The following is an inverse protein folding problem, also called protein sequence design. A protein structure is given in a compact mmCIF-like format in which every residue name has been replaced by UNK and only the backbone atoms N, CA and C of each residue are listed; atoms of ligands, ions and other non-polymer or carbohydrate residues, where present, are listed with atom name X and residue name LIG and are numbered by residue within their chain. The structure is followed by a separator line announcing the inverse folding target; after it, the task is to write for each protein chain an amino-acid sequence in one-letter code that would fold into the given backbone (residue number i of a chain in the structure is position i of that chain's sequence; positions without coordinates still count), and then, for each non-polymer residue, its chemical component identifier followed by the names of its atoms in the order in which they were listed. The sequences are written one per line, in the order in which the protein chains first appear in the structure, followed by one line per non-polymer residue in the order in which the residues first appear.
data_IF_334655084937
#
_entry.id   IF_334655084937
#
_cell.length_a   1.000
_cell.length_b   1.000
_cell.length_c   1.000
_cell.angle_alpha   90.00
_cell.angle_beta   90.00
_cell.angle_gamma   90.00
#
_symmetry.space_group_name_H-M   'P 1'
#
loop_
_entity.id
_entity.type
_entity.pdbx_description
1 polymer ?
#
# COMPACT_ATOMS: atom_id res chain seq x y z
N UNK A 1 -27.83 9.64 -11.00
CA UNK A 1 -27.27 9.77 -10.12
C UNK A 1 -25.70 10.40 -10.96
N UNK A 2 -25.28 11.75 -10.67
CA UNK A 2 -24.04 12.17 -11.71
C UNK A 2 -23.10 11.90 -10.83
N UNK A 3 -22.07 11.14 -10.88
CA UNK A 3 -20.90 10.85 -10.65
C UNK A 3 -19.74 11.71 -10.45
N UNK A 4 -19.59 12.65 -9.86
CA UNK A 4 -18.88 14.03 -9.38
C UNK A 4 -16.91 13.36 -10.28
N UNK A 5 -16.91 13.52 -11.63
CA UNK A 5 -15.34 12.51 -11.59
C UNK A 5 -14.44 14.24 -10.64
N UNK A 6 -13.62 13.31 -9.31
CA UNK A 6 -12.70 14.74 -8.74
C UNK A 6 -11.85 14.17 -9.40
N UNK A 7 -11.08 15.68 -9.89
CA UNK A 7 -10.01 16.39 -10.55
C UNK A 7 -9.00 15.97 -9.37
N UNK A 8 -8.13 14.76 -9.46
CA UNK A 8 -6.80 14.20 -8.63
C UNK A 8 -5.80 15.31 -8.89
N UNK A 9 -6.07 15.25 -10.06
CA UNK A 9 -4.61 15.62 -10.76
C UNK A 9 -3.77 17.02 -10.25
N UNK A 10 -4.60 17.79 -9.62
CA UNK A 10 -3.91 19.43 -9.23
C UNK A 10 -3.41 19.27 -7.85
N UNK A 11 -3.59 18.35 -6.97
CA UNK A 11 -3.13 17.98 -5.64
C UNK A 11 -1.84 16.98 -5.55
N UNK A 12 -1.49 16.74 -6.13
CA UNK A 12 -0.31 15.80 -6.22
C UNK A 12 0.65 16.78 -6.71
N UNK A 13 1.43 17.78 -7.37
CA UNK A 13 1.89 18.36 -7.46
C UNK A 13 2.46 19.53 -6.51
N UNK A 14 1.44 19.10 -5.40
CA UNK A 14 1.70 20.23 -4.06
C UNK A 14 2.27 19.28 -3.15
N UNK A 15 2.48 17.64 -3.01
CA UNK A 15 2.91 17.08 -2.35
C UNK A 15 4.10 16.92 -2.94
N UNK A 16 4.78 16.86 -4.46
CA UNK A 16 6.02 16.91 -4.20
C UNK A 16 7.01 17.87 -4.12
N UNK A 17 6.11 19.00 -4.21
CA UNK A 17 7.39 20.24 -3.83
C UNK A 17 7.81 20.86 -2.26
N UNK A 18 6.58 19.64 -1.38
CA UNK A 18 7.19 20.01 0.16
C UNK A 18 7.77 18.90 0.28
N UNK A 19 8.12 17.92 -0.47
CA UNK A 19 9.58 16.39 -0.09
C UNK A 19 10.54 17.22 -0.51
N UNK A 20 10.51 18.10 -1.74
CA UNK A 20 11.95 18.58 -2.24
C UNK A 20 12.77 19.52 -1.35
N UNK A 21 11.84 20.64 -0.81
CA UNK A 21 12.66 21.62 0.00
C UNK A 21 13.73 21.33 0.80
N UNK A 22 13.61 20.03 1.39
CA UNK A 22 14.55 19.20 2.31
C UNK A 22 15.70 18.73 2.22
N UNK A 23 16.81 18.35 0.95
CA UNK A 23 17.71 17.98 0.73
C UNK A 23 18.95 18.71 1.40
N UNK A 24 19.39 20.08 1.79
CA UNK A 24 20.16 20.64 1.81
C UNK A 24 20.01 21.47 3.29
N UNK A 25 20.08 20.77 4.27
CA UNK A 25 20.91 20.88 5.73
C UNK A 25 20.91 20.17 6.18
N UNK A 26 22.28 19.49 6.59
CA UNK A 26 23.17 18.55 7.29
C UNK A 26 22.64 19.51 8.78
N UNK A 27 21.75 18.98 9.05
CA UNK A 27 21.65 19.39 10.82
C UNK A 27 21.42 18.53 11.86
N UNK A 28 22.84 18.19 12.87
CA UNK A 28 22.84 17.17 13.53
C UNK A 28 21.64 16.76 14.38
N UNK A 29 21.10 15.70 13.64
CA UNK A 29 19.75 15.12 14.69
C UNK A 29 20.81 14.50 16.14
N UNK A 30 20.16 15.69 17.02
CA UNK A 30 19.95 15.18 18.48
C UNK A 30 18.82 13.34 18.33
N UNK A 31 19.96 12.76 18.86
CA UNK A 31 19.68 11.30 19.41
C UNK A 31 18.09 11.66 20.24
N UNK A 32 17.22 11.11 19.57
CA UNK A 32 15.37 10.84 20.37
C UNK A 32 15.56 9.60 20.71
N UNK A 33 15.65 9.81 22.37
CA UNK A 33 15.66 8.65 23.03
C UNK A 33 14.38 7.45 22.20
N UNK A 34 14.95 6.70 21.34
CA UNK A 34 13.95 6.00 20.85
C UNK A 34 13.42 5.09 22.03
N UNK A 35 11.96 5.18 22.40
CA UNK A 35 11.30 4.68 23.22
C UNK A 35 11.00 2.78 23.02
N UNK A 36 11.96 2.45 24.45
CA UNK A 36 12.19 0.93 24.26
C UNK A 36 11.06 0.13 23.81
N UNK A 37 10.55 -0.07 23.15
CA UNK A 37 9.73 -0.86 23.08
C UNK A 37 9.43 -2.09 23.39
N UNK A 38 8.96 -2.41 24.56
CA UNK A 38 8.54 -3.42 25.10
C UNK A 38 8.11 -4.75 24.41
N UNK A 39 8.71 -5.75 23.42
CA UNK A 39 7.89 -7.10 23.07
C UNK A 39 7.90 -7.99 23.98
N UNK A 40 7.42 -8.57 24.86
CA UNK A 40 7.75 -9.83 25.57
C UNK A 40 8.44 -11.01 25.44
N UNK A 41 9.48 -11.32 26.60
CA UNK A 41 10.66 -11.81 26.09
C UNK A 41 9.92 -13.46 25.78
N UNK A 42 9.27 -13.65 25.66
CA UNK A 42 8.83 -14.86 25.13
C UNK A 42 7.77 -14.81 24.02
N UNK A 43 7.85 -13.51 23.01
CA UNK A 43 7.29 -13.91 21.54
C UNK A 43 8.61 -13.29 21.48
N UNK A 44 9.47 -12.59 21.88
CA UNK A 44 10.97 -11.96 21.55
C UNK A 44 11.66 -13.45 21.23
N UNK A 45 11.88 -14.09 22.50
CA UNK A 45 12.35 -15.54 22.09
C UNK A 45 11.91 -16.20 20.96
N UNK A 46 10.26 -16.45 20.74
CA UNK A 46 9.88 -17.31 19.63
C UNK A 46 10.43 -16.65 18.01
N UNK A 47 10.33 -15.46 18.22
CA UNK A 47 10.51 -14.51 17.17
C UNK A 47 11.99 -15.00 16.24
N UNK A 48 12.73 -14.87 17.77
CA UNK A 48 14.55 -15.49 17.22
C UNK A 48 14.41 -16.65 16.89
N UNK A 49 14.00 -17.86 17.79
CA UNK A 49 14.24 -19.29 17.43
C UNK A 49 13.70 -19.46 16.03
N UNK A 50 12.51 -18.84 15.68
CA UNK A 50 11.93 -18.85 14.35
C UNK A 50 13.22 -18.34 12.77
N UNK A 51 13.92 -17.40 13.27
CA UNK A 51 14.92 -16.56 12.18
C UNK A 51 15.62 -17.73 11.12
N UNK A 52 16.09 -18.85 11.65
CA UNK A 52 16.54 -19.19 10.87
C UNK A 52 16.23 -20.61 9.77
N UNK A 53 14.77 -20.82 10.09
CA UNK A 53 13.81 -21.57 9.41
C UNK A 53 13.38 -21.15 8.70
N UNK A 54 12.78 -19.87 9.11
CA UNK A 54 11.66 -18.69 8.69
C UNK A 54 10.44 -19.65 8.79
N UNK A 55 10.45 -19.85 9.99
CA UNK A 55 9.05 -20.98 10.23
C UNK A 55 8.65 -20.09 12.08
N UNK A 56 7.72 -20.34 12.11
CA UNK A 56 6.93 -19.31 13.31
C UNK A 56 5.32 -20.47 13.76
N UNK A 57 5.18 -20.39 15.10
CA UNK A 57 3.87 -20.56 15.55
C UNK A 57 2.41 -20.26 14.67
N UNK A 58 1.64 -20.84 14.62
CA UNK A 58 0.22 -20.82 13.53
C UNK A 58 -0.79 -20.97 14.15
N UNK A 59 -0.93 -20.89 15.73
CA UNK A 59 -1.93 -20.89 16.28
C UNK A 59 -2.86 -19.75 15.65
N UNK A 60 -2.25 -18.52 15.66
CA UNK A 60 -2.86 -17.38 14.13
C UNK A 60 -2.97 -17.31 12.77
N UNK A 61 -3.18 -18.22 11.78
CA UNK A 61 -2.71 -18.52 10.73
C UNK A 61 -2.22 -16.71 9.99
N UNK A 62 -1.02 -16.53 9.99
CA UNK A 62 -0.63 -15.22 9.42
C UNK A 62 0.51 -15.25 8.01
N UNK A 63 0.34 -14.60 7.14
CA UNK A 63 1.26 -14.32 6.28
C UNK A 63 1.40 -12.95 5.41
N UNK A 64 2.97 -12.79 5.24
CA UNK A 64 3.12 -11.53 4.63
C UNK A 64 3.26 -11.74 3.33
N UNK A 65 2.58 -10.73 2.32
CA UNK A 65 2.66 -11.73 0.86
C UNK A 65 3.54 -10.48 0.24
N UNK A 66 3.35 -9.56 0.59
CA UNK A 66 3.92 -8.26 -0.27
C UNK A 66 4.31 -7.18 0.58
N UNK A 67 5.46 -6.52 -0.15
CA UNK A 67 5.74 -5.27 0.24
C UNK A 67 6.38 -4.24 -0.52
N UNK A 68 5.53 -3.14 -0.10
CA UNK A 68 5.59 -1.90 -1.10
C UNK A 68 6.03 -0.87 -0.58
N UNK A 69 7.04 0.08 -0.97
CA UNK A 69 7.63 0.82 -0.47
C UNK A 69 7.57 2.74 -1.38
N UNK A 70 7.74 3.15 -0.41
CA UNK A 70 7.36 4.85 -1.30
C UNK A 70 8.21 6.17 -0.47
N UNK A 71 9.09 6.22 -1.38
CA UNK A 71 9.82 7.28 -0.61
C UNK A 71 9.28 8.46 0.38
N UNK A 72 10.07 8.76 1.61
CA UNK A 72 9.97 9.74 2.61
C UNK A 72 10.88 10.14 2.81
N UNK A 73 10.97 11.28 3.92
CA UNK A 73 11.84 12.22 3.93
C UNK A 73 13.07 11.72 3.79
N UNK A 74 13.51 11.13 4.50
CA UNK A 74 14.79 10.53 5.36
C UNK A 74 14.72 9.01 5.19
N UNK A 75 13.52 8.58 4.63
CA UNK A 75 13.69 6.87 5.02
C UNK A 75 12.65 6.11 3.36
N UNK A 76 12.24 4.73 3.43
CA UNK A 76 11.19 4.82 2.58
C UNK A 76 10.11 4.14 3.76
N UNK A 77 8.98 4.52 3.54
CA UNK A 77 7.62 4.03 3.86
C UNK A 77 7.30 2.64 3.88
N UNK A 78 7.93 1.71 4.24
CA UNK A 78 7.61 0.87 4.08
C UNK A 78 6.37 -0.06 4.17
N UNK A 79 5.14 -0.77 3.72
CA UNK A 79 4.09 -1.14 4.14
C UNK A 79 4.12 -2.24 3.27
N UNK A 80 3.90 -3.38 4.77
CA UNK A 80 3.41 -4.91 4.96
C UNK A 80 2.23 -5.24 4.62
N UNK A 81 2.05 -6.24 3.91
CA UNK A 81 0.60 -6.54 3.57
C UNK A 81 0.54 -7.57 3.65
N UNK A 82 -0.55 -8.05 4.70
CA UNK A 82 -0.47 -9.23 5.63
C UNK A 82 -1.89 -9.91 5.35
N UNK A 83 -2.14 -10.90 5.29
CA UNK A 83 -2.94 -11.62 5.54
C UNK A 83 -3.23 -12.78 6.66
N UNK A 84 -4.56 -12.52 7.25
CA UNK A 84 -5.21 -13.49 8.44
C UNK A 84 -6.51 -13.52 8.64
N UNK A 85 -6.93 -14.71 8.74
CA UNK A 85 -7.76 -15.46 9.00
C UNK A 85 -8.85 -14.92 10.14
N UNK A 86 -10.44 -14.65 9.82
CA UNK A 86 -10.81 -13.43 10.19
C UNK A 86 -11.19 -14.61 11.96
N UNK A 87 -11.86 -15.88 11.78
CA UNK A 87 -12.05 -16.64 12.43
C UNK A 87 -10.71 -17.10 13.96
N UNK A 88 -9.31 -16.67 13.39
CA UNK A 88 -7.94 -16.59 14.14
C UNK A 88 -8.12 -15.14 15.17
N UNK A 89 -8.82 -14.39 14.77
CA UNK A 89 -8.73 -12.84 15.83
C UNK A 89 -9.48 -12.60 16.73
N UNK A 90 -10.07 -13.55 17.00
CA UNK A 90 -11.39 -13.60 17.94
C UNK A 90 -12.55 -12.22 17.64
N UNK A 91 -13.27 -12.27 16.58
CA UNK A 91 -13.91 -11.25 16.29
C UNK A 91 -15.44 -11.64 17.56
N UNK A 92 -15.92 -10.43 17.94
CA UNK A 92 -16.84 -10.87 18.90
C UNK A 92 -18.31 -9.59 19.31
N UNK A 93 -19.30 -9.36 18.80
CA UNK A 93 -19.84 -8.55 19.39
C UNK A 93 -19.36 -7.32 20.53
N UNK A 94 -19.80 -6.15 19.87
CA UNK A 94 -19.62 -5.37 20.62
C UNK A 94 -20.49 -5.35 22.00
N UNK A 95 -20.32 -5.15 22.86
CA UNK A 95 -21.36 -5.52 24.04
C UNK A 95 -21.51 -3.76 24.06
N UNK A 96 -22.64 -2.60 23.87
CA UNK A 96 -22.65 -1.89 24.66
C UNK A 96 -22.18 -1.42 26.24
N UNK A 97 -21.15 -0.49 26.14
CA UNK A 97 -21.09 -0.30 27.69
C UNK A 97 -22.38 0.02 28.08
N UNK A 98 -22.86 -0.31 29.58
CA UNK A 98 -24.29 -0.47 30.38
C UNK A 98 -23.75 1.62 30.44
N UNK A 99 -24.78 2.38 30.55
CA UNK A 99 -25.33 3.49 30.27
C UNK A 99 -24.75 3.90 32.26
N UNK A 100 -23.59 4.36 31.91
CA UNK A 100 -23.19 4.73 33.47
C UNK A 100 -23.88 5.95 34.05
N UNK A 101 -24.41 5.98 35.69
CA UNK A 101 -25.15 6.85 35.95
C UNK A 101 -24.76 7.96 36.13
N UNK A 102 -23.68 8.51 35.63
CA UNK A 102 -23.16 9.95 35.49
C UNK A 102 -23.41 10.78 34.10
N UNK A 103 -24.20 10.80 33.53
CA UNK A 103 -24.06 12.42 32.07
C UNK A 103 -24.94 13.38 32.41
N UNK A 104 -24.87 14.72 32.25
CA UNK A 104 -25.65 15.48 32.67
C UNK A 104 -26.45 15.81 31.32
N UNK A 105 -27.76 15.66 31.38
CA UNK A 105 -28.86 15.75 30.17
C UNK A 105 -28.64 16.74 29.66
N UNK A 106 -28.25 16.44 28.62
CA UNK A 106 -28.85 17.44 27.40
C UNK A 106 -29.75 17.15 27.00
N UNK A 107 -30.09 18.47 26.49
CA UNK A 107 -31.45 18.16 25.92
C UNK A 107 -32.12 18.02 24.64
N UNK A 108 -33.47 17.50 23.95
CA UNK A 108 -33.57 16.79 22.65
C UNK A 108 -33.07 17.41 21.76
N UNK A 109 -31.89 16.50 21.19
CA UNK A 109 -31.62 16.85 19.54
C UNK A 109 -32.03 15.43 18.90
N UNK A 110 -33.08 15.61 18.18
CA UNK A 110 -33.48 14.54 17.45
C UNK A 110 -32.27 14.19 16.43
N UNK A 111 -31.74 12.63 17.18
CA UNK A 111 -30.42 12.19 16.09
C UNK A 111 -31.98 11.03 15.57
N UNK A 112 -31.69 11.05 13.96
CA UNK A 112 -32.11 10.13 13.50
C UNK A 112 -30.99 9.13 13.56
N UNK A 113 -31.67 8.00 14.19
CA UNK A 113 -31.51 6.39 14.62
C UNK A 113 -31.36 6.16 12.96
N UNK A 114 -30.01 6.60 12.67
CA UNK A 114 -30.04 4.97 11.63
C UNK A 114 -28.97 3.85 12.21
N UNK A 115 -30.20 2.89 12.03
CA UNK A 115 -30.16 1.36 12.11
C UNK A 115 -28.55 1.19 11.93
N UNK A 116 -27.75 1.05 13.13
CA UNK A 116 -26.63 0.65 13.59
C UNK A 116 -26.52 -1.10 14.26
N UNK A 117 -26.15 -1.40 12.58
CA UNK A 117 -26.70 -2.87 12.29
C UNK A 117 -25.28 -3.75 13.90
N UNK A 118 -25.72 -4.45 13.98
CA UNK A 118 -24.43 -5.32 15.22
C UNK A 118 -22.90 -5.56 14.80
N UNK A 119 -22.23 -4.80 15.44
CA UNK A 119 -20.54 -4.64 14.96
C UNK A 119 -20.20 -5.68 16.07
N UNK A 120 -19.39 -6.20 15.19
CA UNK A 120 -18.18 -7.04 15.86
C UNK A 120 -16.93 -6.66 15.80
N UNK A 121 -16.18 -6.45 16.94
CA UNK A 121 -14.85 -6.23 17.54
C UNK A 121 -14.12 -7.14 17.81
N UNK A 122 -12.91 -7.40 17.07
CA UNK A 122 -11.52 -7.77 17.21
C UNK A 122 -10.27 -7.33 17.88
N UNK A 123 -9.88 -7.51 19.24
CA UNK A 123 -8.74 -6.84 19.80
C UNK A 123 -7.55 -7.71 20.27
N UNK A 124 -6.13 -7.63 19.73
CA UNK A 124 -5.06 -8.04 19.53
C UNK A 124 -3.48 -7.21 19.50
N UNK A 125 -2.65 -8.14 19.36
CA UNK A 125 -1.32 -7.64 19.70
C UNK A 125 -0.34 -7.69 18.13
N UNK A 126 0.05 -6.72 18.15
CA UNK A 126 0.91 -7.18 16.73
C UNK A 126 2.79 -6.73 17.11
N UNK A 127 3.57 -7.39 17.06
CA UNK A 127 5.04 -7.15 17.14
C UNK A 127 5.47 -7.02 16.24
N UNK A 128 6.78 -6.46 15.44
CA UNK A 128 7.50 -6.41 14.37
C UNK A 128 8.82 -6.26 15.19
N UNK A 129 9.93 -7.47 14.29
CA UNK A 129 11.31 -7.07 14.74
C UNK A 129 11.85 -7.13 13.52
N UNK A 130 12.30 -5.94 13.12
CA UNK A 130 13.41 -5.54 12.10
C UNK A 130 14.47 -6.37 12.06
N UNK A 131 14.87 -6.99 11.07
CA UNK A 131 16.39 -7.86 11.55
C UNK A 131 16.96 -7.15 10.00
N UNK A 132 18.43 -6.80 10.28
CA UNK A 132 18.60 -6.21 9.33
C UNK A 132 20.05 -7.34 8.85
N UNK A 133 20.13 -7.74 7.56
CA UNK A 133 20.93 -8.85 7.55
C UNK A 133 22.17 -8.31 6.57
N UNK A 134 23.31 -8.63 7.10
CA UNK A 134 24.62 -8.40 6.70
C UNK A 134 25.12 -9.42 5.31
N UNK A 135 26.35 -8.99 4.50
CA UNK A 135 26.81 -9.71 3.39
C UNK A 135 27.17 -11.36 3.69
N UNK A 136 26.74 -11.73 5.08
CA UNK A 136 26.83 -13.15 4.81
C UNK A 136 25.44 -13.63 5.17
N UNK A 137 24.56 -12.99 5.08
CA UNK A 137 23.43 -13.04 5.34
C UNK A 137 23.06 -13.21 7.08
N UNK A 138 23.81 -12.90 7.90
CA UNK A 138 23.64 -13.19 8.98
C UNK A 138 22.11 -11.58 9.79
N UNK A 139 21.34 -12.06 10.46
CA UNK A 139 20.58 -11.32 10.90
C UNK A 139 20.72 -10.34 12.50
N UNK A 140 20.94 -9.24 12.49
CA UNK A 140 21.22 -8.34 13.46
C UNK A 140 19.89 -8.08 14.02
N UNK A 141 19.22 -7.41 15.02
CA UNK A 141 17.99 -6.36 15.87
C UNK A 141 18.20 -5.26 14.97
N UNK A 142 17.63 -4.52 14.27
CA UNK A 142 17.54 -2.78 13.90
C UNK A 142 16.47 -2.62 14.65
N UNK A 143 15.38 -2.85 15.14
CA UNK A 143 14.25 -1.88 15.09
C UNK A 143 13.34 -2.69 15.85
N UNK A 144 12.55 -2.39 16.55
CA UNK A 144 11.10 -3.43 17.22
C UNK A 144 10.06 -2.78 17.54
N UNK A 145 9.01 -2.94 16.85
CA UNK A 145 7.37 -2.42 16.98
C UNK A 145 6.70 -2.81 17.60
N UNK A 146 5.72 -2.10 18.25
CA UNK A 146 4.19 -2.53 19.12
C UNK A 146 3.33 -2.10 18.73
N UNK A 147 2.55 -2.88 18.13
CA UNK A 147 1.24 -1.90 17.58
C UNK A 147 -0.58 -2.90 18.61
N UNK A 148 -0.72 -2.58 19.61
CA UNK A 148 -1.98 -2.92 19.99
C UNK A 148 -3.03 -2.89 19.09
N UNK A 149 -4.01 -3.39 18.35
CA UNK A 149 -4.96 -3.22 17.24
C UNK A 149 -6.09 -3.53 17.44
N UNK A 150 -6.88 -2.64 17.21
CA UNK A 150 -8.32 -3.32 17.74
C UNK A 150 -9.43 -2.63 16.03
N UNK A 151 -9.74 -4.01 15.98
CA UNK A 151 -10.73 -3.59 14.61
C UNK A 151 -11.94 -3.86 14.68
N UNK A 152 -13.25 -3.14 14.53
CA UNK A 152 -14.25 -3.31 14.15
C UNK A 152 -14.97 -3.19 12.83
N UNK A 153 -15.57 -4.34 12.94
CA UNK A 153 -16.49 -4.64 11.58
C UNK A 153 -18.31 -4.77 11.66
N UNK A 154 -18.72 -4.05 10.14
CA UNK A 154 -20.72 -4.92 10.78
C UNK A 154 -20.33 -6.32 10.77
N UNK A 155 -21.45 -6.74 11.59
CA UNK A 155 -21.68 -8.10 11.84
C UNK A 155 -22.28 -8.67 10.10
N UNK A 156 -23.01 -8.09 9.51
CA UNK A 156 -23.58 -8.01 8.04
C UNK A 156 -22.51 -7.87 7.17
N UNK A 157 -22.30 -9.38 6.31
CA UNK A 157 -21.48 -9.67 5.19
C UNK A 157 -20.21 -10.27 6.07
N UNK A 158 -20.27 -10.02 7.07
CA UNK A 158 -18.81 -10.65 8.22
C UNK A 158 -18.87 -12.23 7.88
N UNK A 159 -17.65 -12.89 7.21
CA UNK A 159 -17.20 -13.70 6.89
C UNK A 159 -15.89 -14.58 8.14
N UNK A 160 -16.52 -15.72 8.51
CA UNK A 160 -15.14 -15.79 9.85
C UNK A 160 -14.09 -16.82 8.95
N UNK A 161 -14.55 -17.53 7.64
CA UNK A 161 -13.37 -18.27 7.40
C UNK A 161 -12.46 -17.44 6.13
N UNK A 162 -12.88 -16.23 5.87
CA UNK A 162 -12.08 -15.43 4.73
C UNK A 162 -10.97 -15.02 5.55
N UNK A 163 -9.80 -15.17 4.67
CA UNK A 163 -8.72 -14.15 4.81
C UNK A 163 -8.70 -12.82 4.21
N UNK A 164 -8.94 -12.04 5.19
CA UNK A 164 -8.59 -10.04 5.39
C UNK A 164 -7.59 -9.80 4.91
N UNK A 165 -7.17 -8.48 4.18
CA UNK A 165 -6.06 -8.04 4.09
C UNK A 165 -5.46 -7.21 4.93
N UNK A 166 -4.73 -7.47 5.74
CA UNK A 166 -4.20 -6.33 6.96
C UNK A 166 -3.04 -5.34 6.05
N UNK A 167 -2.48 -4.33 6.83
CA UNK A 167 -1.44 -3.81 6.64
C UNK A 167 -1.09 -2.74 7.70
N UNK A 168 0.37 -2.78 8.03
CA UNK A 168 1.31 -1.40 8.86
C UNK A 168 2.47 -0.89 7.97
N UNK A 169 2.10 0.12 8.18
CA UNK A 169 2.89 1.26 7.18
C UNK A 169 4.70 1.49 8.71
N UNK A 170 5.66 1.48 7.84
CA UNK A 170 6.75 1.74 9.17
C UNK A 170 8.01 2.15 8.18
N UNK A 171 8.43 3.79 8.57
CA UNK A 171 9.73 4.46 8.16
C UNK A 171 10.83 3.08 8.20
N UNK A 172 11.37 2.81 7.03
CA UNK A 172 12.25 1.93 6.88
C UNK A 172 14.16 2.65 6.19
N UNK A 173 14.50 2.77 6.75
CA UNK A 173 16.19 3.00 6.16
C UNK A 173 16.15 1.99 4.42
N UNK A 174 17.16 2.82 3.74
CA UNK A 174 17.90 1.29 2.83
C UNK A 174 18.26 0.43 3.64
N UNK A 175 18.55 -0.89 2.91
CA UNK A 175 19.18 -1.98 3.57
C UNK A 175 18.52 -3.51 3.02
N UNK A 176 18.97 -4.74 3.12
CA UNK A 176 18.53 -5.91 3.62
C UNK A 176 17.91 -6.20 4.61
N UNK A 177 16.52 -7.02 4.80
CA UNK A 177 16.06 -6.88 6.26
C UNK A 177 15.22 -8.71 5.82
N UNK A 178 15.53 -8.91 7.06
CA UNK A 178 14.47 -10.19 7.62
C UNK A 178 13.51 -9.82 8.36
N UNK A 179 12.42 -9.55 8.03
CA UNK A 179 10.99 -9.09 9.32
C UNK A 179 10.46 -10.52 9.60
N UNK A 180 10.52 -10.16 11.13
CA UNK A 180 9.75 -11.21 12.07
C UNK A 180 8.52 -10.29 12.54
N UNK A 181 6.89 -10.89 11.61
CA UNK A 181 6.08 -10.54 12.43
C UNK A 181 4.79 -11.53 13.16
N UNK A 182 4.86 -11.05 14.17
CA UNK A 182 3.55 -11.89 15.77
C UNK A 182 2.88 -11.16 15.77
N UNK A 183 1.53 -11.66 15.23
CA UNK A 183 -0.06 -11.20 16.03
C UNK A 183 -0.40 -12.20 17.16
N UNK A 184 -0.36 -11.61 18.19
CA UNK A 184 -1.02 -12.65 19.05
C UNK A 184 -2.39 -12.24 20.09
N UNK A 185 -3.10 -13.27 20.35
CA UNK A 185 -4.05 -12.94 21.27
C UNK A 185 -3.89 -12.00 22.51
N UNK A 186 -5.20 -11.03 23.25
CA UNK A 186 -4.77 -10.39 24.30
C UNK A 186 -3.79 -10.34 25.12
N UNK A 187 -4.10 -11.86 25.57
CA UNK A 187 -3.58 -12.53 26.85
C UNK A 187 -2.16 -13.69 26.52
N UNK A 188 -2.10 -13.47 25.11
CA UNK A 188 -0.80 -13.88 24.60
C UNK A 188 -0.56 -15.20 24.22
N UNK A 189 -1.99 -16.22 24.40
CA UNK A 189 -1.99 -17.98 24.22
C UNK A 189 -1.86 -18.39 23.09
N UNK A 190 -2.93 -17.53 22.02
CA UNK A 190 -3.09 -17.82 20.69
C UNK A 190 -1.49 -16.80 19.85
N UNK A 191 -0.25 -17.48 19.37
CA UNK A 191 0.71 -16.69 18.11
C UNK A 191 0.74 -17.10 16.99
N UNK A 192 0.50 -16.27 16.26
CA UNK A 192 0.99 -16.45 14.74
C UNK A 192 2.61 -16.07 14.42
N UNK A 193 3.12 -16.59 13.91
CA UNK A 193 4.86 -16.09 13.41
C UNK A 193 4.65 -15.96 12.20
N UNK A 194 5.29 -14.96 11.07
CA UNK A 194 5.23 -15.18 10.06
C UNK A 194 6.78 -14.36 9.86
N UNK A 195 7.32 -14.67 9.12
CA UNK A 195 9.28 -14.00 8.52
C UNK A 195 8.80 -13.44 7.13
N UNK A 196 9.26 -12.37 6.58
CA UNK A 196 9.24 -12.16 5.30
C UNK A 196 10.69 -11.15 5.17
N UNK A 197 11.52 -11.83 3.82
CA UNK A 197 12.87 -11.50 3.91
C UNK A 197 12.39 -10.07 2.46
N UNK A 198 13.03 -8.77 2.79
CA UNK A 198 12.64 -7.33 1.88
C UNK A 198 13.79 -6.63 1.34
N UNK A 199 14.31 -5.98 0.37
CA UNK A 199 15.22 -5.02 0.31
C UNK A 199 14.28 -3.97 0.15
N UNK A 200 14.33 -2.68 0.48
CA UNK A 200 15.03 -1.29 0.25
C UNK A 200 15.63 -0.83 -0.23
N UNK A 201 15.60 -0.55 -1.65
CA UNK A 201 17.07 -0.21 -2.31
C UNK A 201 17.88 1.23 -1.84
N UNK A 202 18.93 1.34 -1.89
CA UNK A 202 19.64 2.34 -1.76
C UNK A 202 19.84 3.13 -3.28
N UNK A 203 19.02 4.36 -2.94
CA UNK A 203 18.80 5.56 -3.92
C UNK A 203 19.94 6.14 -4.85
N UNK A 204 21.29 5.64 -3.98
CA UNK A 204 22.43 5.87 -4.60
C UNK A 204 22.69 5.10 -5.77
N UNK A 205 22.20 4.17 -5.89
CA UNK A 205 22.36 2.94 -6.63
C UNK A 205 21.92 3.13 -8.19
N UNK A 206 20.72 4.29 -8.14
CA UNK A 206 20.42 4.67 -9.48
C UNK A 206 20.90 6.09 -9.92
N UNK A 207 21.97 6.41 -9.69
CA UNK A 207 22.56 7.24 -10.02
C UNK A 207 23.05 7.53 -11.78
N UNK A 208 22.74 6.19 -12.41
CA UNK A 208 23.42 6.55 -13.58
C UNK A 208 21.51 5.40 -14.38
N UNK A 209 21.39 5.21 -14.08
CA UNK A 209 19.90 4.52 -14.46
C UNK A 209 18.44 4.47 -13.79
N UNK A 210 17.54 4.60 -14.21
CA UNK A 210 16.07 4.88 -13.80
C UNK A 210 15.34 3.40 -12.96
N UNK A 211 14.90 2.95 -12.25
CA UNK A 211 14.24 1.61 -11.37
C UNK A 211 12.71 2.02 -11.01
N UNK A 212 12.07 1.77 -10.30
CA UNK A 212 10.80 2.51 -10.05
C UNK A 212 10.51 1.66 -8.72
N UNK A 213 9.86 1.64 -7.89
CA UNK A 213 9.37 0.81 -6.67
C UNK A 213 8.36 -0.05 -7.11
N UNK A 214 8.12 -0.95 -6.68
CA UNK A 214 7.13 -2.14 -6.88
C UNK A 214 6.03 -0.98 -7.01
N UNK A 215 5.08 -1.86 -8.24
CA UNK A 215 3.94 -0.81 -9.24
C UNK A 215 3.20 -1.72 -8.54
N UNK A 216 1.74 -0.95 -7.92
CA UNK A 216 0.31 -1.30 -7.55
C UNK A 216 -0.60 -0.78 -8.29
N UNK A 217 -1.87 -1.50 -8.11
CA UNK A 217 -2.95 -0.57 -8.58
C UNK A 217 -3.60 -0.43 -7.24
N UNK A 218 -4.43 1.10 -7.59
CA UNK A 218 -5.16 1.06 -5.96
C UNK A 218 -6.93 1.18 -6.45
N UNK A 219 -7.91 0.62 -5.81
CA UNK A 219 -9.05 0.48 -6.04
C UNK A 219 -9.66 2.06 -5.51
N UNK A 220 -9.39 2.90 -4.67
CA UNK A 220 -9.63 3.68 -3.88
C UNK A 220 -8.73 4.77 -3.27
N UNK A 221 -8.67 5.71 -3.01
CA UNK A 221 -7.69 6.48 -2.82
C UNK A 221 -8.23 8.09 -1.65
N UNK A 222 -8.53 8.47 -0.82
CA UNK A 222 -9.15 9.09 -0.34
C UNK A 222 -7.98 10.02 0.46
N UNK A 223 -8.18 11.43 0.14
CA UNK A 223 -7.37 11.98 1.29
C UNK A 223 -7.48 12.51 2.98
N UNK A 224 -6.33 12.59 3.71
CA UNK A 224 -6.99 12.68 5.23
C UNK A 224 -6.62 14.11 5.45
N UNK A 225 -7.04 14.77 6.10
CA UNK A 225 -6.90 15.93 7.17
C UNK A 225 -5.98 16.17 7.43
N UNK A 226 -4.91 15.09 7.93
CA UNK A 226 -3.16 15.26 8.87
C UNK A 226 -3.07 13.96 8.31
N UNK A 227 -1.68 13.64 8.47
CA UNK A 227 -0.63 12.65 8.29
C UNK A 227 -0.95 11.88 9.48
N UNK A 228 -1.20 10.53 9.56
CA UNK A 228 -1.21 9.60 10.58
C UNK A 228 0.55 9.50 11.65
N UNK A 229 0.48 9.86 13.04
CA UNK A 229 1.25 10.27 13.98
C UNK A 229 2.07 9.08 14.54
N UNK A 230 0.89 7.83 14.66
CA UNK A 230 1.37 6.59 15.06
C UNK A 230 1.07 5.72 14.16
N UNK A 231 2.03 4.19 14.19
CA UNK A 231 1.64 2.82 13.95
C UNK A 231 0.79 2.74 14.15
N UNK A 232 0.08 2.68 12.90
CA UNK A 232 -1.50 1.88 13.17
C UNK A 232 -1.70 0.44 12.12
N UNK A 233 -1.87 -0.80 12.72
CA UNK A 233 -2.68 -1.81 11.92
C UNK A 233 -3.82 -1.94 11.30
N UNK A 234 -4.39 -1.93 9.99
CA UNK A 234 -5.10 -0.88 8.95
C UNK A 234 -6.01 -2.41 8.87
N UNK A 235 -7.14 -2.57 8.47
CA UNK A 235 -7.07 -3.61 7.75
C UNK A 235 -8.12 -3.28 6.52
N UNK A 236 -7.55 -3.74 5.47
CA UNK A 236 -8.33 -3.53 3.52
C UNK A 236 -7.74 -2.17 3.24
N UNK A 237 -6.98 -1.36 3.54
CA UNK A 237 -5.93 0.16 3.50
C UNK A 237 -4.80 -0.09 4.27
N UNK A 238 -3.79 0.95 3.25
CA UNK A 238 -2.64 1.69 4.31
C UNK A 238 -2.96 2.62 4.06
N UNK A 239 -2.42 3.50 4.85
CA UNK A 239 -2.08 5.09 4.76
C UNK A 239 -0.40 5.40 4.34
N UNK A 240 -0.30 6.44 3.55
CA UNK A 240 1.05 7.12 2.68
C UNK A 240 0.46 8.51 3.12
N UNK A 241 1.71 9.22 3.78
CA UNK A 241 1.02 10.44 3.90
C UNK A 241 -0.38 11.29 5.06
N UNK A 242 -0.87 12.13 3.70
CA UNK A 242 -2.52 12.34 4.00
C UNK A 242 -3.24 11.82 2.93
N UNK A 243 -2.56 10.36 2.09
CA UNK A 243 -3.14 8.96 1.50
C UNK A 243 -3.84 8.31 2.24
N UNK A 244 -5.01 7.86 2.15
CA UNK A 244 -5.76 6.59 2.18
C UNK A 244 -5.81 5.74 1.51
N UNK A 245 -5.38 4.47 1.12
CA UNK A 245 -5.38 4.19 0.17
C UNK A 245 -5.68 2.41 0.20
N UNK A 246 -6.97 2.52 -0.94
CA UNK A 246 -7.12 0.35 -0.69
C UNK A 246 -6.60 0.12 -1.97
N UNK A 247 -5.88 -0.84 -1.52
CA UNK A 247 -5.07 -1.63 -2.71
C UNK A 247 -5.33 -2.21 -3.92
N UNK A 248 -5.56 -2.60 -4.98
CA UNK A 248 -6.11 -3.71 -5.88
C UNK A 248 -4.53 -4.85 -5.99
N UNK A 249 -5.06 -6.08 -4.82
CA UNK A 249 -3.56 -6.62 -4.61
C UNK A 249 -4.15 -7.83 -5.32
N UNK A 250 -5.05 -8.53 -6.18
CA UNK A 250 -4.89 -9.53 -7.44
C UNK A 250 -4.93 -9.06 -8.60
N UNK A 251 -4.88 -7.60 -8.78
CA UNK A 251 -4.51 -7.11 -10.18
C UNK A 251 -5.77 -7.63 -10.77
N UNK A 252 -7.05 -7.44 -10.28
CA UNK A 252 -8.24 -8.40 -10.93
C UNK A 252 -9.32 -6.88 -11.20
N UNK A 253 -10.12 -6.57 -12.62
CA UNK A 253 -10.72 -5.30 -12.70
C UNK A 253 -11.97 -6.06 -13.43
N UNK A 254 -12.70 -5.65 -13.44
CA UNK A 254 -14.67 -5.38 -14.31
C UNK A 254 -14.08 -4.85 -15.21
N UNK A 255 -14.98 -4.75 -16.41
CA UNK A 255 -14.92 -4.36 -17.57
C UNK A 255 -15.32 -2.65 -17.06
N UNK A 256 -14.62 -1.94 -17.90
CA UNK A 256 -15.04 -0.44 -17.49
C UNK A 256 -14.34 0.28 -16.19
N UNK A 257 -13.73 -0.33 -15.79
CA UNK A 257 -13.03 0.14 -14.67
C UNK A 257 -11.57 1.09 -15.23
N UNK A 258 -11.17 1.44 -14.64
CA UNK A 258 -10.04 2.07 -14.59
C UNK A 258 -8.75 1.74 -13.82
N UNK A 259 -7.73 1.54 -14.59
CA UNK A 259 -6.15 0.60 -13.85
C UNK A 259 -5.72 2.80 -13.61
N UNK A 260 -5.66 2.37 -12.17
CA UNK A 260 -5.10 3.54 -11.13
C UNK A 260 -3.99 3.41 -10.52
N UNK A 261 -2.90 3.49 -11.39
CA UNK A 261 -1.49 2.79 -11.57
C UNK A 261 -0.77 3.97 -10.36
N UNK A 262 0.04 3.60 -9.13
CA UNK A 262 1.35 4.42 -8.17
C UNK A 262 2.19 3.75 -8.31
N UNK A 263 3.04 4.71 -8.21
CA UNK A 263 4.55 4.32 -8.08
C UNK A 263 5.69 5.07 -7.81
N UNK A 264 6.43 4.58 -7.55
CA UNK A 264 7.83 6.18 -7.51
C UNK A 264 8.44 5.89 -8.64
N UNK A 265 9.85 6.89 -9.44
CA UNK A 265 10.96 6.62 -10.17
C UNK A 265 12.02 7.27 -9.64
N UNK A 266 12.95 5.85 -9.53
CA UNK A 266 14.68 6.35 -8.88
C UNK A 266 15.39 6.87 -9.68
N UNK A 267 16.28 7.69 -10.18
CA UNK A 267 17.14 7.81 -11.03
C UNK A 267 16.84 9.06 -11.76
N UNK A 268 15.60 9.66 -11.62
CA UNK A 268 15.06 10.56 -12.65
C UNK A 268 15.88 12.16 -12.21
N UNK A 269 16.42 12.73 -13.28
CA UNK A 269 17.16 13.79 -13.22
C UNK A 269 16.30 14.78 -13.16
N UNK A 270 16.38 15.90 -12.33
CA UNK A 270 15.81 17.47 -12.88
C UNK A 270 16.65 18.16 -13.49
N UNK A 271 16.16 19.05 -14.50
CA UNK A 271 16.85 19.78 -15.54
C UNK A 271 17.30 21.36 -15.03
N UNK A 272 17.96 21.98 -15.19
CA UNK A 272 18.19 23.14 -14.75
C UNK A 272 17.47 23.97 -13.86
N UNK A 273 16.28 24.16 -14.59
CA UNK A 273 15.19 24.43 -13.64
C UNK A 273 15.16 23.72 -12.33
N UNK A 274 15.28 22.72 -12.14
CA UNK A 274 14.88 21.33 -11.24
C UNK A 274 13.67 21.19 -11.07
N UNK A 275 13.40 20.88 -12.48
CA UNK A 275 11.80 20.39 -12.59
C UNK A 275 12.45 19.16 -13.68
N UNK A 276 11.49 17.77 -13.20
CA UNK A 276 11.33 16.81 -14.10
C UNK A 276 10.95 16.71 -15.41
N UNK A 277 11.64 16.14 -16.48
CA UNK A 277 10.63 15.57 -17.69
C UNK A 277 10.46 14.13 -17.82
N UNK A 278 9.96 13.50 -17.52
CA UNK A 278 9.53 12.15 -17.69
C UNK A 278 8.94 11.72 -18.86
N UNK A 279 8.34 11.18 -19.33
CA UNK A 279 7.26 10.41 -20.56
C UNK A 279 6.85 9.35 -19.87
N UNK A 280 6.28 9.03 -20.16
CA UNK A 280 5.64 7.41 -19.46
C UNK A 280 4.41 6.44 -20.78
N UNK A 281 4.90 5.64 -21.45
CA UNK A 281 4.26 5.00 -22.56
C UNK A 281 3.43 4.05 -22.07
N UNK A 282 2.27 3.63 -21.63
CA UNK A 282 0.99 2.49 -20.91
C UNK A 282 0.63 1.85 -22.53
N UNK A 283 0.76 0.30 -21.83
CA UNK A 283 0.30 -0.50 -23.54
C UNK A 283 -0.41 -1.69 -22.45
N UNK A 284 -1.32 -2.06 -22.74
CA UNK A 284 -1.92 -3.27 -22.41
C UNK A 284 -2.26 -4.20 -23.74
N UNK A 285 -1.28 -5.50 -23.51
CA UNK A 285 -1.24 -6.64 -24.68
C UNK A 285 -2.38 -7.79 -24.10
N UNK A 286 -2.44 -8.46 -25.12
CA UNK A 286 -3.11 -9.76 -25.09
C UNK A 286 -2.35 -10.92 -26.07
N UNK A 287 -1.21 -11.89 -25.04
CA UNK A 287 -0.54 -12.17 -26.16
C UNK A 287 0.81 -11.19 -26.64
N UNK A 288 0.75 -11.24 -27.98
CA UNK A 288 1.65 -10.15 -28.50
C UNK A 288 0.43 -9.05 -29.22
N UNK A 289 -0.16 -8.98 -29.47
CA UNK A 289 -1.29 -8.21 -29.46
C UNK A 289 -1.96 -6.93 -28.36
N UNK A 290 -1.49 -6.07 -29.12
CA UNK A 290 -2.04 -4.60 -28.64
C UNK A 290 -3.33 -4.34 -28.45
N UNK A 291 -3.97 -4.78 -26.81
CA UNK A 291 -5.03 -4.24 -26.85
C UNK A 291 -5.59 -2.85 -26.69
N UNK A 292 -4.36 -2.38 -25.86
CA UNK A 292 -4.60 -0.84 -25.63
C UNK A 292 -3.48 0.14 -25.46
N UNK A 293 -3.42 0.78 -26.34
CA UNK A 293 -2.36 1.87 -26.72
C UNK A 293 -2.44 3.28 -25.64
N UNK A 294 -2.36 3.76 -24.87
CA UNK A 294 -2.83 5.26 -24.38
C UNK A 294 -1.77 5.91 -25.54
N UNK A 295 -2.28 7.74 -25.70
CA UNK A 295 -0.70 8.45 -25.56
C UNK A 295 0.03 8.66 -24.75
N UNK A 296 1.82 9.19 -24.95
CA UNK A 296 2.40 9.30 -24.48
C UNK A 296 2.10 10.35 -22.77
N UNK A 297 2.00 10.17 -21.96
CA UNK A 297 1.81 10.99 -20.66
C UNK A 297 3.53 11.55 -20.56
N UNK A 298 3.46 12.97 -20.07
CA UNK A 298 4.67 13.74 -19.38
C UNK A 298 4.32 14.01 -17.84
N UNK A 299 5.10 13.92 -16.95
CA UNK A 299 5.30 14.09 -15.91
C UNK A 299 6.23 15.18 -15.50
N UNK A 300 6.33 15.90 -14.42
CA UNK A 300 7.10 17.12 -13.59
C UNK A 300 7.18 16.11 -12.91
N UNK A 301 7.02 15.14 -11.96
CA UNK A 301 7.62 14.34 -10.38
C UNK A 301 7.81 13.15 -11.15
N UNK A 302 8.46 12.32 -10.24
CA UNK A 302 9.22 11.43 -10.00
C UNK A 302 7.98 10.13 -9.24
N UNK A 303 6.85 11.12 -8.43
CA UNK A 303 5.55 10.35 -8.28
C UNK A 303 4.54 10.02 -9.08
N UNK A 304 4.59 8.94 -9.23
CA UNK A 304 3.35 8.99 -10.39
C UNK A 304 2.85 8.24 -10.03
N UNK A 305 1.19 8.94 -10.13
CA UNK A 305 -0.68 8.50 -9.90
C UNK A 305 -1.38 8.51 -10.67
N UNK A 306 -1.53 7.42 -11.39
CA UNK A 306 -2.20 7.51 -13.17
C UNK A 306 -3.53 6.65 -13.14
N UNK A 307 -5.20 7.45 -13.42
CA UNK A 307 -6.20 6.62 -14.09
C UNK A 307 -6.06 6.49 -15.59
N UNK A 308 -5.87 5.23 -15.84
CA UNK A 308 -6.01 4.77 -17.35
C UNK A 308 -7.02 4.18 -17.05
N UNK A 309 -8.10 4.71 -18.59
CA UNK A 309 -8.89 4.14 -18.81
C UNK A 309 -9.17 3.08 -19.45
N UNK A 310 -9.51 1.39 -19.05
CA UNK A 310 -9.64 0.33 -20.22
C UNK A 310 -10.66 0.43 -20.96
N UNK A 311 -10.27 1.00 -22.10
CA UNK A 311 -10.69 1.23 -23.36
C UNK A 311 -10.18 0.77 -24.07
N UNK A 312 -10.83 -0.13 -25.32
CA UNK A 312 -9.96 -0.11 -26.70
C UNK A 312 -11.07 0.57 -27.74
N UNK A 313 -10.22 1.11 -28.61
CA UNK A 313 -10.48 1.45 -29.97
C UNK A 313 -11.06 0.39 -31.11
N UNK A 314 -12.38 0.01 -31.27
CA UNK A 314 -12.59 -0.29 -32.04
C UNK A 314 -12.89 0.31 -33.19
N UNK A 315 -12.29 -0.17 -34.52
CA UNK A 315 -12.62 0.33 -36.09
C UNK A 315 -13.78 -0.43 -36.66
N UNK A 316 -15.02 0.09 -36.89
CA UNK A 316 -16.10 -0.87 -37.69
C UNK A 316 -16.40 -0.24 -38.66
N UNK A 317 -16.08 -0.84 -39.42
CA UNK A 317 -16.82 -1.27 -41.39
C UNK A 317 -17.66 -2.33 -41.81
N UNK A 318 -18.82 -1.71 -42.08
CA UNK A 318 -19.70 -2.62 -42.87
C UNK A 318 -20.03 -2.39 -44.03
N UNK A 319 -19.51 -3.28 -44.99
CA UNK A 319 -19.84 -2.85 -46.20
C UNK A 319 -19.28 -1.27 -46.64
N UNK A 320 -19.87 -0.66 -47.56
CA UNK A 320 -19.88 0.55 -48.39
C UNK A 320 -19.77 1.89 -47.19
N UNK A 321 -20.79 1.66 -46.22
CA UNK A 321 -20.55 2.56 -44.93
C UNK A 321 -19.47 3.18 -44.64
N UNK A 322 -19.53 4.37 -44.03
CA UNK A 322 -18.24 5.33 -43.47
C UNK A 322 -17.53 4.28 -42.45
N UNK A 323 -16.29 4.02 -42.16
CA UNK A 323 -15.49 3.72 -40.40
C UNK A 323 -16.48 4.32 -39.36
N UNK A 324 -16.46 3.78 -38.29
CA UNK A 324 -17.21 4.06 -37.17
C UNK A 324 -16.26 3.60 -36.19
N UNK A 325 -16.01 4.73 -35.42
CA UNK A 325 -14.80 4.15 -34.05
C UNK A 325 -15.39 4.56 -33.12
N UNK A 326 -15.86 2.74 -32.29
CA UNK A 326 -16.28 3.03 -30.86
C UNK A 326 -15.27 2.59 -30.09
N UNK A 327 -15.59 3.12 -28.29
CA UNK A 327 -14.99 3.21 -27.43
C UNK A 327 -15.49 1.65 -26.66
N UNK A 328 -14.92 0.39 -26.49
CA UNK A 328 -15.41 -0.68 -26.14
C UNK A 328 -14.56 -1.12 -24.89
N UNK A 329 -15.25 -1.53 -23.57
CA UNK A 329 -14.46 -1.93 -22.83
C UNK A 329 -13.13 -3.41 -22.58
N UNK A 330 -12.93 -3.25 -22.40
CA UNK A 330 -11.17 -4.52 -22.39
C UNK A 330 -12.37 -5.82 -22.15
N UNK A 331 -12.46 -6.52 -22.91
CA UNK A 331 -13.02 -8.41 -22.81
C UNK A 331 -12.63 -8.68 -21.53
N UNK A 332 -13.10 -9.93 -20.81
CA UNK A 332 -12.55 -10.70 -19.88
C UNK A 332 -11.96 -11.58 -20.53
N UNK A 333 -10.40 -11.85 -19.67
CA UNK A 333 -9.30 -12.11 -20.31
C UNK A 333 -7.85 -11.95 -19.31
N UNK A 334 -6.86 -12.35 -19.43
CA UNK A 334 -5.31 -12.43 -18.58
C UNK A 334 -4.93 -10.98 -19.85
N UNK A 335 -4.34 -9.99 -19.40
CA UNK A 335 -3.69 -9.09 -20.11
C UNK A 335 -2.19 -8.93 -19.39
N UNK A 336 -0.91 -8.36 -20.12
CA UNK A 336 0.10 -7.67 -19.48
C UNK A 336 -0.08 -6.31 -19.89
N UNK A 337 0.16 -5.46 -19.07
CA UNK A 337 0.53 -4.25 -18.20
C UNK A 337 2.04 -3.84 -19.13
N UNK A 338 1.92 -3.17 -20.03
CA UNK A 338 3.83 -2.54 -19.87
C UNK A 338 3.57 -1.47 -20.00
N UNK A 339 5.28 -0.76 -18.87
CA UNK A 339 4.71 0.34 -18.62
C UNK A 339 6.43 1.21 -19.04
N UNK A 340 6.62 1.97 -20.15
CA UNK A 340 7.74 2.16 -20.69
C UNK A 340 8.49 3.78 -20.13
N UNK A 341 9.38 3.94 -19.06
CA UNK A 341 9.72 5.35 -18.45
C UNK A 341 10.84 5.26 -19.28
N UNK A 342 10.52 6.73 -19.69
CA UNK A 342 11.94 7.88 -20.36
C UNK A 342 12.02 9.01 -19.29
N UNK A 343 13.16 9.15 -18.68
CA UNK A 343 13.57 10.68 -18.59
C UNK A 343 14.31 10.94 -19.66
N UNK A 344 13.86 12.41 -20.23
CA UNK A 344 14.36 13.33 -21.37
C UNK A 344 15.50 14.06 -20.61
N UNK A 345 15.51 14.21 -19.41
CA UNK A 345 16.96 14.49 -18.98
C UNK A 345 17.84 13.88 -18.98
N UNK A 346 18.30 13.00 -18.49
CA UNK A 346 19.15 11.77 -18.51
C UNK A 346 19.08 10.80 -19.46
N UNK A 347 18.01 10.82 -20.87
CA UNK A 347 17.83 9.69 -21.76
C UNK A 347 17.75 8.09 -21.02
N UNK A 348 17.78 8.28 -19.77
CA UNK A 348 17.73 6.74 -19.41
C UNK A 348 16.30 5.92 -19.28
N UNK A 349 16.54 5.18 -19.70
CA UNK A 349 14.64 4.32 -19.57
C UNK A 349 14.41 3.27 -18.38
N UNK A 350 13.53 2.75 -18.35
CA UNK A 350 13.36 1.34 -17.41
C UNK A 350 11.83 1.05 -18.09
N UNK A 351 11.70 -0.48 -18.33
CA UNK A 351 10.11 -0.83 -18.34
C UNK A 351 10.09 -2.11 -17.40
N UNK A 352 8.58 -1.92 -17.63
CA UNK A 352 8.22 -2.33 -16.02
C UNK A 352 6.72 -3.38 -16.89
N UNK A 353 6.82 -4.60 -16.48
CA UNK A 353 5.35 -5.62 -16.96
C UNK A 353 4.55 -5.96 -15.93
N UNK A 354 3.31 -5.83 -15.73
CA UNK A 354 2.36 -6.35 -14.66
C UNK A 354 1.39 -7.36 -15.63
N UNK A 355 1.51 -8.28 -14.79
CA UNK A 355 0.20 -9.42 -15.45
C UNK A 355 -1.12 -8.80 -14.80
N UNK A 356 -2.19 -8.27 -15.45
CA UNK A 356 -3.76 -7.85 -15.19
C UNK A 356 -4.98 -9.35 -15.62
N UNK A 357 -5.96 -9.15 -15.14
CA UNK A 357 -6.81 -9.66 -15.37
C UNK A 357 -8.16 -9.40 -15.10
N UNK A 358 -9.16 -9.14 -16.27
CA UNK A 358 -10.67 -8.41 -16.40
C UNK A 358 -11.38 -9.68 -16.35
N UNK A 359 -12.49 -9.61 -15.57
CA UNK A 359 -13.31 -10.93 -15.44
C UNK A 359 -14.96 -10.41 -15.69
#
# INVERSE_FOLDING_TARGET
MKAKAIIVPVLLAAIGLSLMAGLSGAAQQKDKKQEKVFIPKEISSLMQQGLPSRQGRQDIPVGIFKTLFLPAKENFHAVFLINIKNSALGFAPVTPAAPGTDAPKKGPQETAAQEAGETLQAGFNVFLQFNRLNDAGEPSIFREVYVPASIQVPAAGFDPEKEDLYSVGIPVPFGHYLLALAVTSLDLKNIGIAYHEFTIPDPSQFSEALETTPVFFVKQMDQMESVEQRIVFHRGLFTYSVLKVVPNIDNTFQPGENLDIFFYIFGAKPNESQQYDIEINFEIKQGEQTAIKWSPQTYNSPLISQPLPMKQTVRIKKGDEPERIEQRDLPAGSYTLLINVLDKVSKNTVVKTLDITVK
#
